data_IF_340319431401
#
_entry.id   IF_340319431401
#
_cell.length_a   1.000
_cell.length_b   1.000
_cell.length_c   1.000
_cell.angle_alpha   90.00
_cell.angle_beta   90.00
_cell.angle_gamma   90.00
#
_symmetry.space_group_name_H-M   'P 1'
#
loop_
_entity.id
_entity.type
_entity.pdbx_description
1 polymer ?
#
# COMPACT_ATOMS: atom_id res chain seq x y z
N UNK A 1 13.79 2.91 -49.51
CA UNK A 1 13.00 3.90 -50.35
C UNK A 1 12.76 4.88 -49.53
N UNK A 2 12.93 5.76 -49.21
CA UNK A 2 12.45 7.04 -48.26
C UNK A 2 11.14 7.56 -48.95
N UNK A 3 10.11 7.21 -47.74
CA UNK A 3 9.03 8.04 -48.18
C UNK A 3 9.21 9.46 -47.92
N UNK A 4 8.92 10.02 -48.53
CA UNK A 4 9.02 11.75 -48.67
C UNK A 4 7.62 12.41 -48.21
N UNK A 5 7.22 12.88 -46.95
CA UNK A 5 5.86 13.37 -47.25
C UNK A 5 5.96 14.92 -47.52
N UNK A 6 4.66 14.94 -48.10
CA UNK A 6 4.48 16.17 -48.83
C UNK A 6 3.38 16.98 -48.37
N UNK A 7 3.35 18.32 -48.20
CA UNK A 7 2.24 19.11 -47.72
C UNK A 7 1.47 19.06 -48.66
N UNK A 8 0.12 19.52 -48.26
CA UNK A 8 -1.11 19.71 -49.12
C UNK A 8 -1.09 20.73 -50.26
N UNK A 9 0.01 21.92 -49.74
CA UNK A 9 0.45 22.89 -50.53
C UNK A 9 1.46 22.16 -51.83
N UNK A 10 2.36 21.25 -51.38
CA UNK A 10 2.85 20.95 -52.18
C UNK A 10 2.54 19.85 -53.36
N UNK A 11 1.34 18.99 -52.77
CA UNK A 11 0.87 18.08 -53.91
C UNK A 11 -0.14 19.20 -54.77
N UNK A 12 -1.37 19.76 -54.32
CA UNK A 12 -1.85 20.88 -55.18
C UNK A 12 -1.02 21.63 -56.09
N UNK A 13 0.01 22.22 -55.66
CA UNK A 13 0.99 22.92 -56.66
C UNK A 13 1.78 21.53 -57.61
N UNK A 14 2.08 21.21 -57.31
CA UNK A 14 2.48 19.86 -58.64
C UNK A 14 0.92 19.17 -59.10
N UNK A 15 0.30 19.43 -58.50
CA UNK A 15 -1.41 18.63 -59.65
C UNK A 15 -1.39 19.44 -60.75
N UNK A 16 -1.36 20.79 -60.07
CA UNK A 16 -1.61 22.76 -60.95
C UNK A 16 -0.87 22.50 -61.78
N UNK A 17 0.80 22.27 -61.87
CA UNK A 17 1.40 22.74 -62.59
C UNK A 17 1.64 21.41 -63.91
N UNK A 18 1.39 19.88 -63.19
CA UNK A 18 0.86 18.81 -64.33
C UNK A 18 -0.01 19.25 -65.46
N UNK A 19 -1.32 20.07 -64.83
CA UNK A 19 -2.17 20.38 -65.85
C UNK A 19 -2.01 21.60 -66.66
N UNK A 20 -1.39 22.03 -65.92
CA UNK A 20 -1.07 23.20 -67.12
C UNK A 20 0.42 22.78 -67.88
N UNK A 21 1.25 22.05 -67.59
CA UNK A 21 2.74 21.32 -68.55
C UNK A 21 1.65 20.68 -69.69
N UNK A 22 0.71 19.47 -69.66
CA UNK A 22 0.17 18.29 -70.23
C UNK A 22 -0.70 19.09 -70.79
N UNK A 23 -1.52 20.16 -70.83
CA UNK A 23 -3.44 20.07 -71.21
C UNK A 23 -3.33 21.48 -71.69
N UNK A 24 -4.35 22.25 -72.31
CA UNK A 24 -4.26 23.16 -72.97
C UNK A 24 -5.38 24.54 -71.84
N UNK A 25 -5.69 23.67 -70.62
CA UNK A 25 -6.64 23.93 -69.50
C UNK A 25 -6.08 25.20 -68.63
N UNK A 26 -6.73 26.44 -68.46
CA UNK A 26 -6.44 27.73 -67.74
C UNK A 26 -7.37 27.83 -66.72
N UNK A 27 -8.59 27.22 -66.78
CA UNK A 27 -9.09 27.80 -65.56
C UNK A 27 -8.88 26.88 -64.37
N UNK A 28 -7.59 28.29 -63.59
CA UNK A 28 -7.04 27.39 -62.46
C UNK A 28 -7.44 28.44 -61.63
N UNK A 29 -8.63 29.96 -61.69
CA UNK A 29 -9.09 30.68 -60.36
C UNK A 29 -9.45 30.36 -59.28
N UNK A 30 -9.60 30.69 -58.47
CA UNK A 30 -10.35 30.24 -57.39
C UNK A 30 -12.04 30.72 -57.52
N UNK A 31 -12.38 29.23 -57.12
CA UNK A 31 -13.34 28.69 -57.80
C UNK A 31 -14.17 28.05 -59.05
N UNK A 32 -12.81 27.71 -59.70
CA UNK A 32 -13.25 26.92 -60.64
C UNK A 32 -13.90 25.34 -60.59
N UNK A 33 -14.35 24.63 -61.45
CA UNK A 33 -14.45 23.14 -60.92
C UNK A 33 -13.23 22.24 -61.06
N UNK A 34 -12.54 22.87 -61.74
CA UNK A 34 -11.28 22.10 -62.24
C UNK A 34 -10.18 22.40 -60.98
N UNK A 35 -9.87 23.69 -60.28
CA UNK A 35 -9.46 23.61 -59.09
C UNK A 35 -10.03 23.28 -58.14
N UNK A 36 -11.52 23.15 -57.77
CA UNK A 36 -11.94 22.47 -56.93
C UNK A 36 -11.89 21.17 -56.86
N UNK A 37 -11.48 20.21 -57.92
CA UNK A 37 -11.60 18.86 -58.22
C UNK A 37 -10.11 18.45 -57.76
N UNK A 38 -8.92 19.52 -58.44
CA UNK A 38 -7.69 19.31 -57.62
C UNK A 38 -7.26 19.37 -56.38
N UNK A 39 -7.90 20.26 -55.74
CA UNK A 39 -8.10 20.66 -54.10
C UNK A 39 -9.11 19.33 -53.47
N UNK A 40 -9.75 18.63 -54.05
CA UNK A 40 -10.26 17.37 -53.06
C UNK A 40 -9.18 16.04 -53.80
N UNK A 41 -8.91 16.16 -54.99
CA UNK A 41 -7.74 14.94 -55.01
C UNK A 41 -6.77 15.23 -54.46
N UNK A 42 -6.26 16.20 -54.13
CA UNK A 42 -4.71 16.59 -53.14
C UNK A 42 -5.20 16.44 -51.85
N UNK A 43 -6.47 16.79 -51.20
CA UNK A 43 -7.16 16.19 -49.68
C UNK A 43 -6.80 14.55 -49.71
N UNK A 44 -7.20 13.94 -50.86
CA UNK A 44 -7.29 12.53 -50.64
C UNK A 44 -5.75 12.05 -50.61
N UNK A 45 -5.08 12.23 -51.12
CA UNK A 45 -3.79 12.05 -51.77
C UNK A 45 -2.94 12.53 -50.27
N UNK A 46 -2.76 13.29 -49.58
CA UNK A 46 -2.54 14.07 -48.10
C UNK A 46 -3.33 13.64 -46.94
N UNK A 47 -4.09 13.13 -46.86
CA UNK A 47 -4.90 11.79 -45.92
C UNK A 47 -4.08 10.91 -45.87
N UNK A 48 -4.30 10.29 -47.09
CA UNK A 48 -3.26 8.96 -47.47
C UNK A 48 -1.88 9.02 -46.61
N UNK A 49 -1.32 10.47 -47.39
CA UNK A 49 0.15 10.14 -46.84
C UNK A 49 -0.17 10.06 -45.24
N UNK A 50 -0.65 11.24 -44.82
CA UNK A 50 -0.83 10.91 -43.01
C UNK A 50 -0.99 9.60 -42.66
N UNK A 51 -1.97 9.25 -43.67
CA UNK A 51 -2.32 7.23 -42.84
C UNK A 51 -1.01 6.98 -43.07
N UNK A 52 0.36 6.90 -43.73
CA UNK A 52 0.70 6.36 -44.08
C UNK A 52 1.86 6.63 -43.27
N UNK A 53 2.39 7.75 -43.09
CA UNK A 53 3.21 8.07 -41.52
C UNK A 53 2.53 7.53 -40.43
N UNK A 54 1.79 7.48 -39.90
CA UNK A 54 1.03 7.13 -38.48
C UNK A 54 1.46 5.30 -38.65
N UNK A 55 1.30 4.91 -39.74
CA UNK A 55 1.43 3.05 -39.95
C UNK A 55 2.90 3.10 -39.30
N UNK A 56 3.55 3.69 -40.46
CA UNK A 56 5.45 4.32 -40.27
C UNK A 56 5.94 3.91 -38.63
N UNK A 57 5.22 5.22 -37.88
CA UNK A 57 5.45 5.77 -36.47
C UNK A 57 5.24 4.36 -35.59
N UNK A 58 3.99 3.82 -35.69
CA UNK A 58 3.27 2.46 -35.26
C UNK A 58 4.99 1.28 -35.12
N UNK A 59 5.72 1.06 -36.41
CA UNK A 59 6.86 1.06 -36.59
C UNK A 59 8.19 0.87 -35.71
N UNK A 60 8.18 1.89 -35.29
CA UNK A 60 9.07 2.73 -34.80
C UNK A 60 8.65 3.34 -33.03
N UNK A 61 9.79 2.25 -32.46
CA UNK A 61 9.31 2.07 -30.85
C UNK A 61 9.67 3.40 -30.04
N UNK A 62 10.47 4.21 -30.50
CA UNK A 62 10.11 5.50 -30.39
C UNK A 62 9.62 6.84 -30.24
N UNK A 63 8.60 6.40 -31.54
CA UNK A 63 7.47 7.36 -31.99
C UNK A 63 6.25 6.61 -31.17
N UNK A 64 6.05 5.56 -30.70
CA UNK A 64 5.21 5.24 -30.49
C UNK A 64 4.77 5.67 -28.75
N UNK A 65 3.63 5.83 -28.39
CA UNK A 65 2.76 6.13 -26.60
C UNK A 65 2.10 5.71 -26.48
N UNK A 66 2.19 5.39 -24.90
CA UNK A 66 0.63 5.26 -24.57
C UNK A 66 0.35 3.79 -24.88
N UNK A 67 -1.26 3.36 -25.24
CA UNK A 67 -1.23 2.29 -25.28
C UNK A 67 -1.09 1.41 -26.25
N UNK A 68 -0.77 2.35 -27.81
CA UNK A 68 0.59 1.84 -28.49
C UNK A 68 1.64 1.09 -28.13
N UNK A 69 2.60 1.27 -27.26
CA UNK A 69 3.67 1.24 -26.57
C UNK A 69 3.35 -0.21 -25.78
N UNK A 70 2.69 -0.23 -25.01
CA UNK A 70 2.01 -1.12 -24.40
C UNK A 70 1.39 -2.05 -25.21
N UNK A 71 0.77 -1.83 -26.00
CA UNK A 71 0.44 -3.50 -27.27
C UNK A 71 1.72 -3.52 -27.71
N UNK A 72 2.90 -2.92 -28.58
CA UNK A 72 4.08 -3.14 -28.67
C UNK A 72 4.90 -3.91 -28.33
N UNK A 73 4.90 -3.85 -26.82
CA UNK A 73 5.68 -4.36 -25.61
C UNK A 73 5.11 -5.50 -25.42
N UNK A 74 3.63 -5.67 -26.00
CA UNK A 74 3.06 -7.34 -25.65
C UNK A 74 3.43 -8.05 -26.58
N UNK A 75 3.16 -7.72 -27.67
CA UNK A 75 3.94 -8.46 -29.13
C UNK A 75 5.55 -8.91 -28.87
N UNK A 76 6.28 -8.11 -27.83
CA UNK A 76 7.49 -8.46 -27.34
C UNK A 76 7.62 -9.71 -26.30
N UNK A 77 5.95 -9.53 -25.51
CA UNK A 77 6.22 -10.89 -24.49
C UNK A 77 6.39 -9.77 -23.26
N UNK A 78 6.48 -8.90 -23.44
CA UNK A 78 6.99 -7.31 -22.38
C UNK A 78 5.74 -7.09 -22.00
N UNK A 79 5.04 -6.74 -20.50
CA UNK A 79 3.83 -6.24 -19.93
C UNK A 79 4.60 -5.13 -18.84
N UNK A 80 3.84 -4.13 -18.73
CA UNK A 80 3.43 -2.84 -17.78
C UNK A 80 3.49 -3.36 -16.17
N UNK A 81 4.47 -3.32 -15.91
CA UNK A 81 4.49 -3.14 -14.56
C UNK A 81 3.38 -2.36 -13.62
N UNK A 82 2.29 -2.86 -13.22
CA UNK A 82 1.56 -1.92 -12.40
C UNK A 82 1.80 -1.87 -11.31
N UNK A 83 0.94 -0.68 -11.03
CA UNK A 83 1.35 -0.23 -9.11
C UNK A 83 0.70 -1.67 -8.42
N UNK A 84 1.46 -1.25 -6.98
CA UNK A 84 1.37 -2.71 -5.92
C UNK A 84 1.43 -2.11 -5.02
N UNK A 85 0.31 -2.74 -4.37
CA UNK A 85 0.08 -1.78 -2.97
C UNK A 85 1.38 -2.24 -2.07
N UNK A 86 1.78 -1.23 -1.28
CA UNK A 86 3.07 -1.53 -0.06
C UNK A 86 2.52 -1.96 0.83
N UNK A 87 3.21 -2.85 1.36
CA UNK A 87 2.85 -4.17 2.61
C UNK A 87 4.19 -3.72 3.60
N UNK A 88 3.98 -3.98 4.90
CA UNK A 88 5.09 -3.62 6.02
C UNK A 88 4.49 -3.81 7.12
N UNK A 89 5.49 -4.59 8.29
CA UNK A 89 4.86 -4.85 9.32
C UNK A 89 5.49 -3.37 10.50
N UNK A 90 4.51 -3.09 11.26
CA UNK A 90 4.56 -2.30 11.94
C UNK A 90 4.27 -2.59 13.55
N UNK A 91 4.93 -2.47 14.48
CA UNK A 91 4.98 -1.94 16.01
C UNK A 91 4.44 -1.32 16.67
N UNK A 92 3.60 -1.06 17.29
CA UNK A 92 3.02 -0.06 18.07
C UNK A 92 3.23 -0.18 19.26
N UNK A 93 3.63 0.17 20.26
CA UNK A 93 3.67 0.23 21.71
C UNK A 93 3.42 1.45 22.27
N UNK A 94 2.65 1.61 23.64
CA UNK A 94 2.33 2.52 24.66
C UNK A 94 3.08 2.45 25.77
N UNK A 95 3.88 3.45 26.33
CA UNK A 95 4.69 3.78 27.28
C UNK A 95 3.17 4.72 28.46
N UNK A 96 2.36 5.04 28.33
CA UNK A 96 1.54 5.69 29.25
C UNK A 96 0.56 4.37 30.11
N UNK A 97 0.69 3.01 29.77
CA UNK A 97 0.38 2.12 30.57
C UNK A 97 1.69 1.61 31.24
N UNK A 98 1.66 1.94 32.55
CA UNK A 98 3.06 0.73 33.51
C UNK A 98 2.24 0.18 34.10
N UNK A 99 2.31 -1.18 33.91
CA UNK A 99 2.80 -2.41 35.02
C UNK A 99 2.43 -2.07 36.51
N UNK A 100 1.65 -2.01 37.08
CA UNK A 100 1.61 -2.37 39.15
C UNK A 100 2.30 -3.55 39.22
N UNK A 101 3.52 -3.55 39.55
CA UNK A 101 4.10 -4.98 40.25
C UNK A 101 4.23 -5.03 41.44
N UNK A 102 4.47 -5.93 42.11
CA UNK A 102 5.19 -6.03 43.76
C UNK A 102 5.49 -7.46 43.00
N UNK A 103 6.45 -7.44 44.72
CA UNK A 103 7.24 -9.56 44.81
C UNK A 103 6.55 -9.95 45.88
N UNK A 104 6.37 -11.39 46.44
CA UNK A 104 5.63 -12.09 47.18
C UNK A 104 6.70 -11.11 48.66
N UNK A 105 6.48 -11.19 49.65
CA UNK A 105 6.68 -11.00 50.59
C UNK A 105 7.56 -11.77 51.25
N UNK A 106 9.03 -11.42 52.25
CA UNK A 106 9.85 -12.67 51.87
C UNK A 106 10.23 -13.16 53.37
N UNK A 107 9.58 -12.58 54.57
CA UNK A 107 9.66 -13.00 55.81
C UNK A 107 8.07 -14.17 55.84
N UNK A 108 7.14 -14.08 54.97
CA UNK A 108 6.03 -14.81 54.98
C UNK A 108 6.52 -16.06 54.64
N UNK A 109 5.69 -17.09 54.23
CA UNK A 109 5.65 -18.39 53.51
C UNK A 109 5.39 -18.30 51.94
N UNK A 110 6.11 -19.25 50.93
CA UNK A 110 5.83 -18.87 49.80
C UNK A 110 4.30 -19.51 49.49
N UNK A 111 3.79 -18.76 48.55
CA UNK A 111 2.28 -19.21 48.54
C UNK A 111 2.26 -20.75 48.00
N UNK A 112 1.51 -21.29 48.26
CA UNK A 112 1.53 -23.01 47.55
C UNK A 112 -0.55 -23.26 47.27
N UNK A 113 0.11 -24.49 46.52
CA UNK A 113 -1.63 -24.58 45.86
C UNK A 113 -2.29 -25.15 47.00
N UNK A 114 -3.42 -24.53 46.29
CA UNK A 114 -4.89 -24.98 47.56
C UNK A 114 -5.40 -23.13 48.44
N UNK A 115 -4.07 -22.45 48.48
CA UNK A 115 -4.30 -21.00 49.28
C UNK A 115 -4.74 -19.99 48.62
N UNK A 116 -5.76 -19.21 49.48
CA UNK A 116 -6.70 -18.38 48.69
C UNK A 116 -5.84 -16.86 49.32
N UNK A 117 -5.04 -16.99 49.66
CA UNK A 117 -4.12 -15.63 50.09
C UNK A 117 -2.86 -15.53 49.74
N UNK A 118 -2.69 -14.45 49.38
CA UNK A 118 -1.07 -14.48 48.76
C UNK A 118 -0.32 -12.70 49.83
N UNK A 119 0.71 -12.86 50.34
CA UNK A 119 1.45 -11.98 50.90
C UNK A 119 2.36 -11.07 49.95
N UNK A 120 2.23 -10.32 49.88
CA UNK A 120 2.95 -9.03 49.15
C UNK A 120 3.85 -8.16 49.87
N UNK A 121 4.91 -7.54 49.13
CA UNK A 121 5.63 -6.44 50.10
C UNK A 121 5.13 -5.03 49.90
N UNK A 122 4.65 -4.70 48.58
CA UNK A 122 3.76 -3.53 48.58
C UNK A 122 2.26 -3.69 47.53
N UNK A 123 1.13 -3.36 47.93
CA UNK A 123 -0.08 -2.93 47.08
C UNK A 123 -0.81 -1.46 47.35
N UNK A 124 -0.14 -0.84 48.24
CA UNK A 124 -0.99 0.47 48.39
C UNK A 124 -1.81 1.29 47.23
N UNK A 125 -0.60 1.07 45.94
CA UNK A 125 -1.59 1.80 45.11
C UNK A 125 -2.77 1.21 44.09
N UNK A 126 -2.73 -0.39 44.63
CA UNK A 126 -3.48 -1.16 43.68
C UNK A 126 -5.25 -0.88 44.19
N UNK A 127 -6.51 -1.29 43.45
CA UNK A 127 -7.81 -0.91 43.76
C UNK A 127 -7.51 -2.30 44.97
N UNK A 128 -8.29 -1.61 45.91
CA UNK A 128 -8.25 -2.57 47.45
C UNK A 128 -9.62 -3.17 47.36
N UNK A 129 -10.97 -2.78 46.44
CA UNK A 129 -12.10 -3.61 46.05
C UNK A 129 -12.39 -4.53 45.60
N UNK A 130 -11.14 -4.96 45.03
CA UNK A 130 -11.10 -5.72 43.78
C UNK A 130 -10.31 -5.95 42.15
N UNK A 131 -9.82 -6.87 41.63
CA UNK A 131 -9.23 -6.72 40.46
C UNK A 131 -8.64 -8.05 39.81
N UNK A 132 -7.61 -8.52 39.13
CA UNK A 132 -6.61 -9.47 38.92
C UNK A 132 -5.58 -9.24 38.44
N UNK A 133 -4.97 -10.46 39.05
CA UNK A 133 -3.58 -10.27 39.14
C UNK A 133 -2.76 -11.59 38.20
N UNK A 134 -2.07 -11.24 38.43
CA UNK A 134 -0.72 -12.18 37.49
C UNK A 134 0.55 -12.27 38.49
N UNK A 135 0.87 -14.14 38.90
CA UNK A 135 1.71 -14.66 39.63
C UNK A 135 3.17 -15.18 38.47
N UNK A 136 4.36 -14.87 38.42
CA UNK A 136 4.77 -15.67 37.92
C UNK A 136 4.95 -15.41 36.83
N UNK A 137 4.78 -14.05 36.24
CA UNK A 137 4.42 -14.05 34.87
C UNK A 137 6.04 -14.06 33.89
N UNK A 138 5.91 -15.37 32.93
CA UNK A 138 7.13 -15.65 32.39
C UNK A 138 8.40 -16.85 33.44
N UNK A 139 7.65 -17.48 34.01
CA UNK A 139 8.31 -18.43 35.25
C UNK A 139 7.33 -19.77 34.11
N UNK A 140 7.59 -21.21 34.75
CA UNK A 140 6.87 -22.48 35.05
C UNK A 140 6.13 -22.51 35.38
N UNK A 141 5.63 -21.41 36.81
CA UNK A 141 4.61 -21.28 37.57
C UNK A 141 3.70 -20.10 37.62
N UNK A 142 3.65 -20.14 36.53
CA UNK A 142 2.84 -18.40 35.67
C UNK A 142 1.49 -19.15 36.12
N UNK A 143 1.06 -18.16 37.29
CA UNK A 143 -0.62 -18.21 37.31
C UNK A 143 -1.49 -16.86 36.82
N UNK A 144 -2.65 -16.95 36.24
CA UNK A 144 -3.24 -16.07 36.20
C UNK A 144 -4.19 -16.00 34.49
N UNK A 145 -4.90 -15.23 34.56
CA UNK A 145 -5.80 -13.91 35.49
C UNK A 145 -6.44 -14.75 37.10
N UNK A 146 -5.77 -14.13 38.21
CA UNK A 146 -6.70 -14.99 39.41
C UNK A 146 -7.25 -13.35 40.04
N UNK A 147 -8.37 -13.50 40.50
CA UNK A 147 -9.52 -12.19 40.42
C UNK A 147 -9.11 -12.48 41.88
N UNK A 148 -8.81 -11.45 42.37
CA UNK A 148 -8.30 -10.97 43.80
C UNK A 148 -10.06 -10.04 44.50
N UNK A 149 -10.54 -10.11 45.40
CA UNK A 149 -11.30 -9.49 46.54
C UNK A 149 -11.14 -8.35 47.22
N UNK A 150 -9.92 -8.45 47.97
CA UNK A 150 -9.70 -7.55 48.72
C UNK A 150 -8.37 -7.73 48.89
N UNK A 151 -7.59 -6.27 49.18
CA UNK A 151 -5.75 -6.19 49.95
C UNK A 151 -6.56 -5.35 51.62
N UNK A 152 -5.74 -6.29 52.27
CA UNK A 152 -5.68 -5.24 53.90
C UNK A 152 -3.73 -5.12 54.17
N UNK A 153 -3.76 -4.06 54.66
CA UNK A 153 -2.71 -3.47 54.38
C UNK A 153 -2.43 -3.83 56.18
N UNK A 154 -1.19 -4.57 56.33
CA UNK A 154 -0.26 -4.97 57.72
C UNK A 154 0.97 -3.47 58.00
N UNK A 155 0.88 -2.68 57.25
CA UNK A 155 2.22 -1.52 57.55
C UNK A 155 3.35 -2.21 57.02
N UNK A 156 3.66 -3.55 57.08
CA UNK A 156 4.85 -3.99 56.56
C UNK A 156 4.89 -4.68 55.11
N UNK A 157 3.49 -5.64 55.26
CA UNK A 157 2.99 -6.08 53.87
C UNK A 157 1.87 -6.23 53.88
N UNK A 158 1.02 -6.75 52.60
CA UNK A 158 -0.27 -6.62 52.45
C UNK A 158 -0.93 -7.93 51.99
N UNK A 159 -1.91 -8.30 52.37
CA UNK A 159 -2.41 -9.56 51.85
C UNK A 159 -3.32 -9.05 51.05
N UNK A 160 -2.90 -10.27 49.58
CA UNK A 160 -4.50 -10.19 49.24
C UNK A 160 -5.19 -10.87 49.29
N UNK A 161 -6.10 -11.15 49.12
CA UNK A 161 -7.39 -11.96 49.11
C UNK A 161 -7.81 -12.32 48.02
N UNK A 162 -7.73 -13.97 47.34
CA UNK A 162 -7.78 -14.33 46.25
C UNK A 162 -9.61 -14.80 46.34
N UNK A 163 -10.28 -14.83 44.80
CA UNK A 163 -11.35 -15.27 44.41
C UNK A 163 -11.32 -16.73 44.95
N UNK A 164 -10.51 -17.44 44.59
CA UNK A 164 -10.09 -18.62 44.21
C UNK A 164 -8.84 -18.81 44.61
N UNK A 165 -8.29 -20.57 45.17
CA UNK A 165 -6.99 -21.07 45.59
C UNK A 165 -6.47 -21.11 44.57
N UNK A 166 -5.03 -20.63 44.80
CA UNK A 166 -3.98 -20.84 43.65
C UNK A 166 -3.68 -22.54 43.55
N UNK A 167 -3.60 -22.82 41.73
CA UNK A 167 -3.22 -23.97 41.64
C UNK A 167 -1.94 -24.73 41.56
N UNK A 168 -1.05 -23.95 41.89
CA UNK A 168 0.37 -23.79 41.85
C UNK A 168 0.86 -23.26 42.77
N UNK A 169 2.26 -23.91 43.18
CA UNK A 169 3.38 -23.78 44.65
C UNK A 169 3.81 -22.55 43.30
N UNK A 170 4.25 -21.64 44.49
CA UNK A 170 4.78 -20.01 44.15
C UNK A 170 6.41 -20.11 44.61
N UNK A 171 7.01 -19.46 43.99
CA UNK A 171 8.66 -18.95 44.65
C UNK A 171 8.39 -17.60 45.26
N UNK A 172 9.32 -17.52 46.56
CA UNK A 172 9.33 -16.14 47.10
C UNK A 172 9.65 -15.36 45.96
N UNK A 173 10.95 -15.41 45.13
CA UNK A 173 11.19 -14.48 43.83
C UNK A 173 10.57 -14.27 42.80
N UNK A 174 8.88 -15.05 42.92
CA UNK A 174 8.28 -14.38 41.96
C UNK A 174 7.25 -13.16 41.81
N UNK A 175 7.00 -12.45 40.93
CA UNK A 175 6.32 -10.99 40.55
C UNK A 175 5.10 -11.36 39.98
N UNK A 176 4.23 -10.65 41.20
CA UNK A 176 2.89 -10.52 41.27
C UNK A 176 2.95 -9.11 40.20
N UNK A 177 1.82 -9.30 39.55
CA UNK A 177 1.38 -8.12 38.60
C UNK A 177 0.17 -8.09 38.10
#
# INVERSE_FOLDING_TARGET
MAVTLRSYNEILGDMIRKIIANTPLNDLNDGSVILTLLEAAASNDYENNTAILNVLELLNVDAIKNNDLDARGGDLGLTRKIAVRATGFVTITDSSIQPRRTVLYPIKPAPIRGQSVIYVTNAGEWDNTGGQLYIGRGTTNFEGPITYTSIDDFGSFFAINLASSLEKDHLISEQVI
#
